data_IF_978290784851
#
_entry.id   IF_978290784851
#
_cell.length_a   1.000
_cell.length_b   1.000
_cell.length_c   1.000
_cell.angle_alpha   90.00
_cell.angle_beta   90.00
_cell.angle_gamma   90.00
#
_symmetry.space_group_name_H-M   'P 1'
#
loop_
_entity.id
_entity.type
_entity.pdbx_description
1 polymer ?
#
# COMPACT_ATOMS: atom_id res chain seq x y z
N UNK A 1 0.07 12.06 -0.05
CA UNK A 1 -1.26 11.45 -0.79
C UNK A 1 -1.82 10.96 0.27
N UNK A 2 -3.53 10.99 0.55
CA UNK A 2 -3.57 9.98 1.22
C UNK A 2 -3.93 8.81 1.14
N UNK A 3 -4.23 7.91 0.00
CA UNK A 3 -4.24 7.23 -0.72
C UNK A 3 -2.93 5.94 -0.42
N UNK A 4 -1.32 6.55 -0.03
CA UNK A 4 -0.62 5.75 0.05
C UNK A 4 -0.79 6.07 1.89
N UNK A 5 -1.30 6.51 2.33
CA UNK A 5 -1.45 6.57 4.39
C UNK A 5 -2.55 5.02 4.36
N UNK A 6 -3.91 5.39 3.56
CA UNK A 6 -4.27 4.12 3.96
C UNK A 6 -3.77 3.08 3.19
N UNK A 7 -3.17 2.88 2.50
CA UNK A 7 -2.97 1.57 1.89
C UNK A 7 -1.83 1.09 3.18
N UNK A 8 -1.29 2.12 3.63
CA UNK A 8 -0.39 1.53 4.84
C UNK A 8 -1.06 1.17 5.87
N UNK A 9 -2.14 1.85 6.09
CA UNK A 9 -2.83 1.62 7.58
C UNK A 9 -3.58 0.15 7.27
N UNK A 10 -4.01 0.19 5.83
CA UNK A 10 -4.58 -1.39 6.02
C UNK A 10 -3.34 -2.25 5.44
N UNK A 11 -2.07 -2.08 5.73
CA UNK A 11 -1.38 -3.24 6.16
C UNK A 11 -0.82 -3.67 7.46
N UNK A 12 -1.17 -2.69 8.09
CA UNK A 12 -1.44 -2.83 9.81
C UNK A 12 -2.45 -3.49 9.96
N UNK A 13 -3.78 -3.02 9.51
CA UNK A 13 -4.80 -4.26 9.95
C UNK A 13 -4.97 -5.51 9.70
N UNK A 14 -4.39 -5.23 8.36
CA UNK A 14 -3.89 -7.23 7.82
C UNK A 14 -2.64 -8.01 9.36
N UNK A 15 -1.68 -6.72 9.36
CA UNK A 15 -1.23 -7.78 10.43
C UNK A 15 -1.19 -8.18 11.83
N UNK A 16 -2.65 -6.93 11.94
CA UNK A 16 -3.00 -7.32 13.49
C UNK A 16 -3.90 -8.76 13.20
N UNK A 17 -4.62 -8.61 11.88
CA UNK A 17 -5.76 -9.06 11.95
C UNK A 17 -5.38 -10.87 11.93
N UNK A 18 -3.67 -11.21 11.02
CA UNK A 18 -2.81 -12.06 11.48
C UNK A 18 -2.71 -12.79 12.21
N UNK A 19 -2.27 -12.10 13.10
CA UNK A 19 -1.39 -11.93 14.60
C UNK A 19 -2.77 -12.20 15.56
N UNK A 20 -3.81 -12.01 14.93
CA UNK A 20 -5.03 -12.03 16.04
C UNK A 20 -5.67 -13.79 15.49
N UNK A 21 -5.02 -14.11 14.54
CA UNK A 21 -5.68 -15.43 14.23
C UNK A 21 -6.94 -15.44 13.38
N UNK A 22 -7.73 -14.04 13.36
CA UNK A 22 -8.48 -14.00 12.49
C UNK A 22 -8.86 -14.39 11.16
N UNK A 23 -7.40 -14.23 10.51
CA UNK A 23 -7.17 -14.71 8.91
C UNK A 23 -5.73 -15.78 8.99
N UNK A 24 -6.09 -16.93 8.02
CA UNK A 24 -4.72 -17.81 7.89
C UNK A 24 -3.46 -16.61 7.56
N UNK A 25 -2.53 -17.37 7.21
CA UNK A 25 -1.23 -16.62 6.70
C UNK A 25 -1.25 -16.84 5.82
N UNK A 26 -1.78 -17.68 4.80
CA UNK A 26 -2.27 -18.06 3.30
C UNK A 26 -3.01 -16.50 2.81
N UNK A 27 -4.19 -16.31 3.73
CA UNK A 27 -5.28 -15.62 3.25
C UNK A 27 -4.35 -14.07 3.31
N UNK A 28 -3.61 -13.76 4.36
CA UNK A 28 -2.52 -12.73 5.03
C UNK A 28 -1.59 -12.43 4.00
N UNK A 29 -0.86 -13.43 3.18
CA UNK A 29 -0.18 -13.42 2.25
C UNK A 29 -0.62 -12.67 0.86
N UNK A 30 -1.60 -13.35 0.88
CA UNK A 30 -2.06 -12.64 -1.03
C UNK A 30 -2.35 -11.32 -0.43
N UNK A 31 -3.00 -11.18 0.40
CA UNK A 31 -4.02 -9.65 0.52
C UNK A 31 -2.53 -8.74 0.92
N UNK A 32 -1.68 -8.92 1.88
CA UNK A 32 -0.23 -8.22 2.00
C UNK A 32 0.16 -7.63 0.83
N UNK A 33 0.39 -9.18 -0.33
CA UNK A 33 0.37 -9.03 -1.90
C UNK A 33 0.46 -7.74 -2.64
N UNK A 34 -0.76 -8.16 -2.56
CA UNK A 34 -1.78 -6.43 -3.60
C UNK A 34 -1.81 -5.62 -2.80
N UNK A 35 -1.64 -5.37 -1.68
CA UNK A 35 -1.51 -4.22 -0.62
C UNK A 35 -0.03 -3.58 -1.09
N UNK A 36 0.58 -4.50 -0.79
CA UNK A 36 2.21 -4.08 -1.17
C UNK A 36 2.03 -3.44 -2.64
N UNK A 37 1.77 -3.82 -3.69
CA UNK A 37 1.57 -3.86 -4.83
C UNK A 37 0.85 -2.46 -5.03
N UNK A 38 -0.61 -1.87 -4.71
CA UNK A 38 -0.90 -1.07 -4.75
C UNK A 38 0.21 -0.09 -4.15
N UNK A 39 0.47 -0.72 -2.81
CA UNK A 39 1.61 1.03 -2.25
C UNK A 39 2.76 1.54 -3.51
N UNK A 40 3.00 0.36 -4.24
CA UNK A 40 4.07 0.59 -5.36
C UNK A 40 3.87 1.77 -6.52
N UNK A 41 2.61 0.91 -6.98
CA UNK A 41 1.71 1.69 -8.15
C UNK A 41 1.78 3.11 -7.36
N UNK A 42 1.22 3.47 -6.26
CA UNK A 42 0.65 4.97 -5.94
C UNK A 42 1.81 5.72 -5.96
N UNK A 43 3.09 4.99 -4.97
CA UNK A 43 4.45 6.23 -5.05
C UNK A 43 4.64 6.21 -6.38
N UNK A 44 4.71 5.44 -7.74
CA UNK A 44 5.10 5.66 -8.65
C UNK A 44 4.51 6.91 -9.17
N UNK A 45 3.10 7.07 -9.41
CA UNK A 45 2.21 8.05 -9.65
C UNK A 45 2.60 9.15 -9.30
N UNK A 46 3.15 9.16 -7.88
CA UNK A 46 3.64 10.27 -7.07
C UNK A 46 4.79 11.04 -7.66
N UNK A 47 5.31 10.22 -7.66
CA UNK A 47 7.31 10.10 -8.12
C UNK A 47 7.08 10.68 -10.17
N UNK A 48 6.43 10.38 -10.23
CA UNK A 48 6.18 10.44 -11.96
C UNK A 48 5.13 11.96 -11.91
N UNK A 49 4.31 12.26 -10.84
CA UNK A 49 3.37 13.56 -11.16
C UNK A 49 4.19 14.60 -10.62
N UNK A 50 5.19 14.33 -9.55
CA UNK A 50 5.89 15.40 -9.28
C UNK A 50 7.43 15.35 -9.94
N UNK A 51 7.76 14.45 -10.38
CA UNK A 51 8.99 15.25 -11.74
C UNK A 51 7.98 15.27 -12.63
N UNK A 52 7.01 15.15 -12.88
CA UNK A 52 6.69 16.23 -14.59
C UNK A 52 6.13 17.72 -13.64
N UNK A 53 5.83 18.25 -12.32
CA UNK A 53 5.01 19.54 -12.15
C UNK A 53 6.82 20.24 -12.18
N UNK A 54 7.55 19.49 -11.62
CA UNK A 54 9.08 20.44 -11.68
C UNK A 54 9.81 20.56 -12.80
N UNK A 55 9.21 19.50 -13.87
CA UNK A 55 9.97 19.87 -15.50
C UNK A 55 9.33 20.90 -15.95
N UNK A 56 8.11 21.27 -15.56
CA UNK A 56 7.14 22.57 -16.29
C UNK A 56 7.17 23.46 -15.58
N UNK A 57 7.85 23.61 -14.15
CA UNK A 57 7.94 24.88 -13.70
C UNK A 57 9.29 25.61 -13.72
#
# INVERSE_FOLDING_TARGET
>A
SIAVKEVRETGYWLNLLKDSEYITEENFNQLNKDCEELARILNSIILTTKERYFKTV
#
